data_IF_074428464887
#
_entry.id   IF_074428464887
#
_cell.length_a   1.000
_cell.length_b   1.000
_cell.length_c   1.000
_cell.angle_alpha   90.00
_cell.angle_beta   90.00
_cell.angle_gamma   90.00
#
_symmetry.space_group_name_H-M   'P 1'
#
loop_
_entity.id
_entity.type
_entity.pdbx_description
1 polymer ?
#
# COMPACT_ATOMS: atom_id res chain seq x y z
N UNK A 1 -16.00 -1.81 -16.17
CA UNK A 1 -14.69 -1.89 -15.85
C UNK A 1 -14.18 -2.76 -14.51
N UNK A 2 -13.85 -4.23 -14.40
CA UNK A 2 -13.42 -4.69 -13.43
C UNK A 2 -12.21 -4.49 -12.76
N UNK A 3 -11.91 -3.71 -11.76
CA UNK A 3 -11.29 -3.14 -11.03
C UNK A 3 -10.81 -4.16 -10.01
N UNK A 4 -10.24 -5.09 -10.57
CA UNK A 4 -9.49 -6.76 -10.13
C UNK A 4 -8.06 -6.24 -9.74
N UNK A 5 -8.72 -5.94 -7.95
CA UNK A 5 -7.44 -5.89 -6.97
C UNK A 5 -6.40 -7.32 -7.03
N UNK A 6 -5.27 -7.08 -7.51
CA UNK A 6 -4.25 -8.37 -7.88
C UNK A 6 -3.52 -8.29 -6.41
N UNK A 7 -3.70 -9.75 -5.84
CA UNK A 7 -2.86 -10.23 -4.95
C UNK A 7 -1.83 -11.06 -5.14
N UNK A 8 -0.98 -10.99 -6.08
CA UNK A 8 0.27 -11.58 -6.74
C UNK A 8 1.19 -11.60 -6.10
N UNK A 9 0.55 -10.63 -4.55
CA UNK A 9 2.12 -9.83 -3.66
C UNK A 9 2.56 -8.62 -3.71
N UNK A 10 1.72 -7.81 -4.55
CA UNK A 10 2.04 -6.52 -4.14
C UNK A 10 1.67 -5.72 -3.20
N UNK A 11 2.88 -4.94 -2.76
CA UNK A 11 2.42 -4.12 -1.62
C UNK A 11 1.42 -3.53 -1.34
N UNK A 12 0.33 -3.37 -0.26
CA UNK A 12 -0.32 -2.43 0.07
C UNK A 12 -0.53 -1.28 0.82
N UNK A 13 -0.92 0.06 0.18
CA UNK A 13 -0.51 1.15 1.29
C UNK A 13 -2.05 1.84 1.45
N UNK A 14 -2.44 1.70 2.20
CA UNK A 14 -3.68 2.37 3.31
C UNK A 14 -3.30 3.65 3.63
N UNK A 15 -3.88 4.31 3.04
CA UNK A 15 -3.74 6.35 3.68
C UNK A 15 -5.30 5.85 4.73
N UNK A 16 -5.69 6.20 6.07
CA UNK A 16 -5.90 6.46 6.41
C UNK A 16 -6.67 4.57 7.29
N UNK A 17 -5.18 3.93 7.80
CA UNK A 17 -5.60 2.60 8.05
C UNK A 17 -6.69 2.61 9.22
N UNK A 18 -6.71 3.49 10.12
CA UNK A 18 -7.19 3.30 11.68
C UNK A 18 -8.55 3.35 11.62
N UNK A 19 -9.41 3.63 9.93
CA UNK A 19 -10.81 3.48 9.80
C UNK A 19 -11.39 1.96 9.61
N UNK A 20 -12.25 2.13 10.51
CA UNK A 20 -13.09 0.89 11.14
C UNK A 20 -13.40 -0.31 9.46
N UNK A 21 -13.44 0.54 8.49
CA UNK A 21 -13.07 -0.16 7.07
C UNK A 21 -11.92 -0.43 6.29
N UNK A 22 -11.12 0.41 6.51
CA UNK A 22 -9.93 -0.02 6.06
C UNK A 22 -8.96 -0.31 6.76
N UNK A 23 -9.10 -0.39 8.67
CA UNK A 23 -8.60 -1.52 9.40
C UNK A 23 -8.84 -3.27 9.06
N UNK A 24 -9.97 -3.29 8.69
CA UNK A 24 -10.37 -4.73 8.67
C UNK A 24 -9.66 -4.67 7.08
N UNK A 25 -9.86 -4.19 6.21
CA UNK A 25 -9.29 -5.17 4.82
C UNK A 25 -7.84 -5.28 5.25
N UNK A 26 -7.43 -3.86 5.43
CA UNK A 26 -5.80 -4.28 6.32
C UNK A 26 -5.52 -5.70 7.19
N UNK A 27 -5.96 -5.75 8.16
CA UNK A 27 -6.13 -7.08 8.80
C UNK A 27 -5.87 -8.34 8.20
N UNK A 28 -6.95 -8.24 7.22
CA UNK A 28 -6.76 -9.72 6.01
C UNK A 28 -6.25 -9.80 5.27
N UNK A 29 -5.56 -8.42 4.86
CA UNK A 29 -4.17 -8.63 4.10
C UNK A 29 -3.13 -8.93 4.60
N UNK A 30 -2.94 -8.86 5.71
CA UNK A 30 -1.50 -9.26 6.88
C UNK A 30 -1.83 -10.54 6.87
N UNK A 31 -3.08 -10.63 7.40
CA UNK A 31 -2.95 -11.72 7.83
C UNK A 31 -2.71 -13.22 6.45
N UNK A 32 -2.78 -12.94 5.13
CA UNK A 32 -2.58 -13.24 3.88
C UNK A 32 -0.81 -13.26 3.36
N UNK A 33 -0.14 -12.74 4.49
CA UNK A 33 0.89 -12.87 4.30
C UNK A 33 1.96 -11.25 3.18
N UNK A 34 0.33 -10.32 3.22
CA UNK A 34 0.68 -9.83 1.97
C UNK A 34 1.83 -8.70 2.46
N UNK A 35 2.35 -7.64 1.97
CA UNK A 35 2.86 -6.52 2.60
C UNK A 35 2.35 -5.79 2.45
N UNK A 36 1.78 -5.16 3.96
CA UNK A 36 0.78 -4.22 4.02
C UNK A 36 1.35 -3.14 5.07
N UNK A 37 0.98 -1.58 4.27
CA UNK A 37 1.93 -0.67 5.22
C UNK A 37 0.48 0.68 5.32
N UNK A 38 0.38 1.46 5.84
CA UNK A 38 -0.37 2.47 5.92
C UNK A 38 -0.06 3.63 7.03
N UNK A 39 -1.11 4.59 6.38
CA UNK A 39 -0.89 5.89 7.10
C UNK A 39 -2.04 6.43 8.00
N UNK A 40 -1.76 7.20 9.30
CA UNK A 40 -3.07 7.53 9.97
C UNK A 40 -2.48 8.96 10.94
N UNK A 41 -3.02 9.78 11.00
CA UNK A 41 -3.31 11.10 11.96
C UNK A 41 -3.44 10.65 13.41
N UNK A 42 -4.12 9.63 13.35
CA UNK A 42 -4.38 9.13 15.12
C UNK A 42 -3.82 7.80 14.98
N UNK A 43 -3.10 7.65 16.30
CA UNK A 43 -3.12 6.09 16.80
C UNK A 43 -3.80 6.02 17.38
N UNK A 44 -4.55 5.05 17.33
CA UNK A 44 -5.96 3.84 18.28
C UNK A 44 -5.30 2.55 18.39
N UNK A 45 -6.30 1.55 19.09
CA UNK A 45 -5.81 0.73 19.69
C UNK A 45 -5.84 -0.29 18.16
N UNK A 46 -6.87 0.02 17.31
CA UNK A 46 -6.26 -0.53 15.77
C UNK A 46 -5.12 -0.65 15.14
N UNK A 47 -4.56 0.90 15.24
CA UNK A 47 -3.58 0.63 14.68
C UNK A 47 -2.54 -0.07 15.03
N UNK A 48 -2.29 -0.03 16.51
CA UNK A 48 -1.22 -0.89 17.31
C UNK A 48 -1.30 -2.62 17.08
N UNK A 49 -2.95 -2.92 16.57
CA UNK A 49 -3.31 -4.41 16.46
C UNK A 49 -2.76 -4.98 14.92
N UNK A 50 -2.77 -3.56 14.05
CA UNK A 50 -2.04 -4.21 13.00
C UNK A 50 -0.98 -3.84 12.85
N UNK A 51 -0.41 -2.96 13.46
CA UNK A 51 1.46 -3.01 13.71
C UNK A 51 1.50 -4.55 13.98
N UNK A 52 1.32 -4.94 15.57
CA UNK A 52 1.31 -6.18 15.84
C UNK A 52 0.95 -7.59 15.10
N UNK A 53 0.05 -7.34 14.29
CA UNK A 53 -0.08 -8.24 13.01
C UNK A 53 1.32 -8.53 11.99
N UNK A 54 1.95 -7.44 11.98
CA UNK A 54 2.74 -7.33 10.84
C UNK A 54 2.73 -6.52 9.68
N UNK A 55 1.38 -5.36 9.87
CA UNK A 55 1.46 -4.09 8.66
C UNK A 55 2.58 -2.97 9.41
N UNK A 56 2.85 -2.25 8.50
CA UNK A 56 4.14 -1.32 8.57
C UNK A 56 3.02 0.05 8.90
N UNK A 57 3.04 0.18 9.65
CA UNK A 57 2.27 2.33 10.52
C UNK A 57 3.21 3.16 10.76
N UNK A 58 2.81 4.22 9.21
CA UNK A 58 3.57 5.77 9.38
C UNK A 58 2.46 6.79 10.60
N UNK A 59 2.81 7.23 11.01
CA UNK A 59 2.36 7.94 12.35
C UNK A 59 1.81 9.58 11.48
N UNK A 60 2.58 10.06 10.43
CA UNK A 60 2.19 11.00 9.68
C UNK A 60 1.49 10.63 8.18
N UNK A 61 0.70 11.32 7.64
CA UNK A 61 -0.21 11.64 6.43
C UNK A 61 0.80 12.02 5.37
N UNK A 62 2.26 12.13 5.45
CA UNK A 62 2.85 12.47 4.34
C UNK A 62 3.66 12.03 2.73
N UNK A 63 3.43 12.58 1.77
CA UNK A 63 4.07 12.43 0.54
C UNK A 63 5.24 11.02 0.40
N UNK A 64 6.12 11.83 1.76
CA UNK A 64 7.76 10.87 1.22
C UNK A 64 7.31 9.60 2.17
N UNK A 65 5.93 8.88 2.84
CA UNK A 65 5.90 7.61 3.18
C UNK A 65 5.42 6.52 1.62
N UNK A 66 5.22 7.64 0.37
CA UNK A 66 5.17 6.55 -1.13
C UNK A 66 6.58 6.74 -1.19
N UNK A 67 7.18 7.70 -1.12
CA UNK A 67 9.08 7.18 -1.46
C UNK A 67 9.13 6.53 -0.92
N UNK A 68 9.31 5.85 0.10
CA UNK A 68 9.73 4.59 1.04
C UNK A 68 9.84 3.66 -0.17
N UNK A 69 8.72 3.19 -0.83
CA UNK A 69 8.56 1.96 -1.69
C UNK A 69 8.85 2.28 -2.78
N UNK A 70 9.05 3.53 -3.49
CA UNK A 70 9.61 4.11 -4.67
C UNK A 70 11.38 3.94 -4.83
N UNK A 71 11.91 4.12 -3.56
CA UNK A 71 13.69 3.28 -3.13
C UNK A 71 13.71 2.02 -2.95
N UNK A 72 12.63 1.59 -2.59
CA UNK A 72 12.87 0.14 -2.42
C UNK A 72 12.52 -0.72 -3.92
N UNK A 73 11.75 0.05 -4.74
CA UNK A 73 12.04 -0.65 -6.46
C UNK A 73 12.69 -0.03 -7.22
N UNK A 74 13.68 1.20 -6.90
CA UNK A 74 14.36 1.88 -7.66
C UNK A 74 15.88 0.75 -7.64
N UNK A 75 16.08 0.21 -6.46
CA UNK A 75 17.17 -0.75 -5.78
C UNK A 75 17.10 -2.08 -6.55
N UNK A 76 16.14 -2.42 -7.35
CA UNK A 76 16.19 -3.99 -7.93
C UNK A 76 16.24 -3.71 -9.37
N UNK A 77 16.62 -2.38 -9.99
CA UNK A 77 16.69 -2.36 -11.57
C UNK A 77 18.23 -2.48 -11.68
N UNK A 78 18.92 -3.56 -10.97
CA UNK A 78 20.39 -3.78 -11.93
C UNK A 78 20.54 -5.34 -11.93
N UNK A 79 20.82 -5.70 -13.08
CA UNK A 79 21.45 -6.74 -13.61
C UNK A 79 20.39 -8.14 -13.72
N UNK A 80 20.34 -8.57 -14.84
CA UNK A 80 20.51 -9.83 -15.35
C UNK A 80 20.26 -11.11 -15.21
N UNK A 81 19.64 -11.89 -16.50
CA UNK A 81 19.16 -12.79 -16.76
C UNK A 81 18.52 -14.10 -16.33
N UNK A 82 17.46 -14.11 -17.23
CA UNK A 82 17.24 -15.74 -17.57
C UNK A 82 17.04 -17.11 -16.63
N UNK A 83 15.81 -17.64 -15.81
CA UNK A 83 15.31 -18.28 -16.22
C UNK A 83 13.87 -18.66 -15.83
N UNK A 84 13.04 -19.74 -16.92
CA UNK A 84 11.98 -19.94 -17.13
C UNK A 84 10.95 -20.67 -16.13
N UNK A 85 10.47 -19.26 -15.22
CA UNK A 85 9.02 -20.34 -14.12
C UNK A 85 8.21 -19.53 -14.96
N UNK A 86 7.35 -20.75 -14.72
CA UNK A 86 5.71 -20.89 -15.81
C UNK A 86 4.82 -19.59 -15.43
N UNK A 87 5.38 -18.57 -14.23
CA UNK A 87 4.72 -17.44 -13.70
C UNK A 87 5.28 -16.33 -14.60
N UNK A 88 5.15 -15.87 -15.81
CA UNK A 88 5.33 -14.87 -16.76
C UNK A 88 4.45 -14.07 -16.34
N UNK A 89 4.16 -12.88 -15.18
CA UNK A 89 3.72 -11.53 -15.91
C UNK A 89 4.38 -10.58 -14.63
N UNK A 90 5.29 -9.57 -15.19
CA UNK A 90 5.14 -8.12 -15.30
C UNK A 90 6.06 -8.10 -13.90
N UNK A 91 7.23 -7.69 -14.64
CA UNK A 91 8.48 -6.73 -13.93
C UNK A 91 7.84 -5.38 -14.00
N UNK A 92 7.08 -5.54 -13.14
CA UNK A 92 7.16 -3.79 -12.76
C UNK A 92 7.50 -3.24 -11.53
N UNK A 93 8.59 -2.53 -11.29
CA UNK A 93 8.87 -2.12 -9.41
C UNK A 93 7.97 -2.08 -8.91
N UNK A 94 8.22 -2.39 -7.86
CA UNK A 94 7.03 -2.65 -6.93
C UNK A 94 6.46 -1.08 -5.99
N UNK A 95 5.71 -0.56 -6.60
CA UNK A 95 4.81 0.70 -6.27
C UNK A 95 3.85 -0.27 -5.96
N UNK A 96 3.27 0.26 -4.48
CA UNK A 96 2.36 -0.33 -3.93
C UNK A 96 0.72 -0.06 -4.16
N UNK A 97 -0.08 -0.81 -4.18
CA UNK A 97 -1.33 -0.02 -4.47
C UNK A 97 -2.11 0.49 -3.40
N UNK A 98 -2.31 1.84 -3.58
CA UNK A 98 -2.66 2.82 -2.83
C UNK A 98 -4.18 3.01 -2.82
N UNK A 99 -4.62 2.20 -1.30
CA UNK A 99 -6.03 2.39 -0.89
C UNK A 99 -6.75 3.68 0.03
N UNK A 100 -7.58 4.35 -0.57
CA UNK A 100 -7.68 5.28 0.47
C UNK A 100 -9.15 5.43 0.85
N UNK A 101 -9.84 6.21 1.85
CA UNK A 101 -11.30 6.06 2.35
C UNK A 101 -11.34 7.10 1.69
N UNK A 102 -12.70 7.54 1.15
CA UNK A 102 -13.50 8.42 0.67
C UNK A 102 -13.51 9.86 1.82
N UNK A 103 -13.50 9.46 3.09
CA UNK A 103 -13.30 10.61 3.87
C UNK A 103 -11.99 11.33 4.17
N UNK A 104 -10.69 10.81 2.65
CA UNK A 104 -9.45 11.38 3.32
C UNK A 104 -10.04 12.97 2.36
N UNK A 105 -9.44 14.06 2.98
CA UNK A 105 -9.31 15.67 2.38
C UNK A 105 -8.51 14.84 1.13
N UNK A 106 -8.76 16.13 -0.22
CA UNK A 106 -8.00 16.32 -0.98
C UNK A 106 -6.75 17.23 -0.64
N UNK A 107 -6.50 17.96 0.41
CA UNK A 107 -5.44 18.65 0.58
C UNK A 107 -4.30 17.53 1.27
N UNK A 108 -4.69 16.43 1.52
CA UNK A 108 -3.72 15.46 2.15
C UNK A 108 -2.33 15.32 1.07
N UNK A 109 -1.16 15.64 0.92
CA UNK A 109 -0.13 15.03 0.41
C UNK A 109 0.00 14.25 -0.28
N UNK A 110 -0.16 12.97 0.87
CA UNK A 110 0.19 11.69 0.73
C UNK A 110 -0.85 11.45 -0.90
N UNK A 111 -2.25 11.81 -0.38
CA UNK A 111 -3.22 11.37 -1.50
C UNK A 111 -2.94 12.14 -2.56
N UNK A 112 -2.74 13.09 -2.85
CA UNK A 112 -2.25 13.74 -4.01
C UNK A 112 -0.70 12.82 -4.39
N UNK A 113 -0.15 13.08 -3.80
CA UNK A 113 1.17 11.82 -4.52
C UNK A 113 0.60 10.49 -5.15
N UNK A 114 -0.26 9.72 -3.99
CA UNK A 114 -0.85 8.80 -4.64
C UNK A 114 -1.87 8.71 -6.02
N UNK A 115 -2.18 9.60 -6.13
CA UNK A 115 -3.20 10.28 -7.72
C UNK A 115 -1.95 10.52 -8.42
N UNK A 116 -0.98 10.84 -8.18
CA UNK A 116 0.36 10.90 -9.28
C UNK A 116 0.79 10.08 -9.86
N UNK A 117 0.85 9.01 -9.08
CA UNK A 117 1.66 7.49 -9.16
C UNK A 117 -0.06 7.00 -10.37
N UNK A 118 -1.21 7.12 -10.71
CA UNK A 118 -2.08 6.08 -11.43
C UNK A 118 -2.43 4.82 -11.02
N UNK A 119 -2.31 4.77 -9.67
CA UNK A 119 -3.11 3.52 -8.83
C UNK A 119 -3.31 3.66 -7.39
N UNK A 120 -4.31 4.73 -6.91
CA UNK A 120 -4.69 4.90 -6.02
C UNK A 120 -6.14 4.27 -6.54
N UNK A 121 -6.89 3.10 -5.30
CA UNK A 121 -8.14 3.10 -5.35
C UNK A 121 -8.55 3.35 -4.15
N UNK A 122 -9.73 4.44 -4.63
CA UNK A 122 -11.01 4.47 -3.72
C UNK A 122 -11.81 3.92 -3.36
N UNK A 123 -12.24 3.74 -2.21
CA UNK A 123 -12.48 2.65 -2.05
C UNK A 123 -14.55 3.59 -1.39
N UNK A 124 -15.30 3.20 -1.62
CA UNK A 124 -16.90 3.60 -1.65
C UNK A 124 -17.06 3.86 -0.07
#
# INVERSE_FOLDING_TARGET
MLNSVDFSGKPFHFIGIGGIGMSALAYVLTQRQLPVSGSDLRLSHITQRLQEAGAHIFWSQEADNLKFFEKASAGACSRESMQIRPYSLGSDCTLPQVVCSTAINESNSEYRSAQYFGRSLRLP
#
